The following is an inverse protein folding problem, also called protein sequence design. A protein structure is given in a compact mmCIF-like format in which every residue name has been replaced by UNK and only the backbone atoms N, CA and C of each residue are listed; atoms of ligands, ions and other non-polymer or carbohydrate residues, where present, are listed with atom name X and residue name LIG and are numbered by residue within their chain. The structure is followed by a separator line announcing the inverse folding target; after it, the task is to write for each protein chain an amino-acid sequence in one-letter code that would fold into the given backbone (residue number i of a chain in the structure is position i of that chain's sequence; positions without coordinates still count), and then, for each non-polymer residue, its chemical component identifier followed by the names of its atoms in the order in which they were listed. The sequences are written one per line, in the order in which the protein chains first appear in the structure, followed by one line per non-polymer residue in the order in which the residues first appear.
data_IF_263168125740
#
_entry.id   IF_263168125740
#
_cell.length_a   1.000
_cell.length_b   1.000
_cell.length_c   1.000
_cell.angle_alpha   90.00
_cell.angle_beta   90.00
_cell.angle_gamma   90.00
#
_symmetry.space_group_name_H-M   'P 1'
#
loop_
_entity.id
_entity.type
_entity.pdbx_description
1 polymer ?
#
# COMPACT_ATOMS: atom_id res chain seq x y z
N UNK A 1 -21.01 -17.18 6.15
CA UNK A 1 -19.70 -16.91 5.71
C UNK A 1 -20.70 -16.54 4.52
N UNK A 2 -20.11 -15.48 3.25
CA UNK A 2 -20.35 -15.18 1.98
C UNK A 2 -19.49 -15.88 0.97
N UNK A 3 -20.26 -15.89 -0.21
CA UNK A 3 -19.37 -16.12 -1.35
C UNK A 3 -19.05 -14.83 -2.06
N UNK A 4 -17.66 -14.82 -2.31
CA UNK A 4 -17.36 -13.29 -2.88
C UNK A 4 -17.96 -13.22 -4.33
N UNK A 5 -18.22 -14.14 -4.62
CA UNK A 5 -19.22 -13.77 -6.30
C UNK A 5 -20.72 -13.16 -6.10
N UNK A 6 -21.19 -13.41 -4.76
CA UNK A 6 -22.70 -13.12 -4.08
C UNK A 6 -22.30 -11.78 -2.73
N UNK A 7 -20.77 -11.55 -2.39
CA UNK A 7 -20.74 -10.17 -1.58
C UNK A 7 -21.20 -9.03 -2.43
N UNK A 8 -22.10 -7.96 -1.99
CA UNK A 8 -21.53 -6.42 -2.74
C UNK A 8 -20.22 -6.26 -2.64
N UNK A 9 -20.23 -5.75 -3.84
CA UNK A 9 -18.72 -5.05 -4.71
C UNK A 9 -19.31 -3.72 -4.97
N UNK A 10 -18.18 -2.62 -4.81
CA UNK A 10 -17.48 -1.76 -5.77
C UNK A 10 -17.34 -2.09 -6.96
N UNK A 11 -17.12 -3.11 -7.69
CA UNK A 11 -16.72 -3.24 -9.02
C UNK A 11 -16.94 -4.40 -9.19
N UNK A 12 -18.31 -4.57 -9.61
CA UNK A 12 -18.99 -5.92 -9.60
C UNK A 12 -18.53 -6.58 -11.02
N UNK A 13 -18.37 -6.09 -11.98
CA UNK A 13 -18.12 -5.94 -13.69
C UNK A 13 -16.42 -6.25 -13.78
N UNK A 14 -15.30 -5.82 -12.83
CA UNK A 14 -14.00 -5.73 -13.28
C UNK A 14 -13.23 -7.31 -13.34
N UNK A 15 -12.44 -6.78 -14.67
CA UNK A 15 -11.62 -8.14 -14.91
C UNK A 15 -11.43 -9.06 -13.62
N UNK A 16 -10.77 -8.63 -12.84
CA UNK A 16 -10.09 -8.52 -11.73
C UNK A 16 -9.91 -8.31 -10.00
N UNK A 17 -11.68 -8.39 -10.08
CA UNK A 17 -12.09 -8.18 -8.62
C UNK A 17 -11.94 -9.46 -7.81
N UNK A 18 -11.94 -9.49 -6.58
CA UNK A 18 -11.63 -10.00 -5.86
C UNK A 18 -12.21 -11.54 -5.85
N UNK A 19 -13.47 -11.69 -6.50
CA UNK A 19 -13.89 -13.04 -6.94
C UNK A 19 -13.44 -13.77 -7.85
N UNK A 20 -12.32 -12.97 -8.39
CA UNK A 20 -12.06 -13.77 -10.20
C UNK A 20 -10.39 -13.88 -10.14
N UNK A 21 -9.80 -13.25 -8.97
CA UNK A 21 -8.20 -12.97 -9.33
C UNK A 21 -7.76 -14.35 -8.55
N UNK A 22 -6.42 -14.69 -8.12
CA UNK A 22 -5.65 -15.82 -7.94
C UNK A 22 -5.84 -15.23 -6.45
N UNK A 23 -6.39 -15.93 -4.89
CA UNK A 23 -6.13 -15.57 -4.08
C UNK A 23 -4.28 -16.03 -3.66
N UNK A 24 -3.63 -14.82 -3.20
CA UNK A 24 -1.92 -15.00 -2.83
C UNK A 24 -1.97 -16.09 -1.64
N UNK A 25 -3.01 -16.18 -0.49
CA UNK A 25 -2.55 -16.89 0.38
C UNK A 25 -3.49 -18.15 0.89
N UNK A 26 -4.47 -18.54 -0.46
CA UNK A 26 -4.87 -19.83 -0.72
C UNK A 26 -4.37 -20.35 -1.72
N UNK A 27 -3.49 -19.90 -2.69
CA UNK A 27 -3.16 -20.89 -3.77
C UNK A 27 -2.18 -20.98 -3.84
N UNK A 28 -1.49 -21.00 -2.46
CA UNK A 28 -0.33 -22.08 -2.38
C UNK A 28 1.33 -21.18 -3.00
N UNK A 29 1.03 -19.98 -3.54
CA UNK A 29 1.76 -19.22 -4.23
C UNK A 29 2.77 -19.15 -3.15
N UNK A 30 3.02 -19.48 -1.95
CA UNK A 30 4.34 -19.21 -0.83
C UNK A 30 4.10 -20.20 -0.36
N UNK A 31 5.22 -21.19 -0.99
CA UNK A 31 5.16 -23.19 0.12
C UNK A 31 6.45 -21.93 0.99
N UNK A 32 7.15 -23.32 1.67
CA UNK A 32 8.39 -23.61 2.29
C UNK A 32 9.63 -23.73 1.23
N UNK A 33 10.38 -22.86 2.00
CA UNK A 33 11.48 -22.79 0.57
C UNK A 33 11.61 -22.20 -0.57
N UNK A 34 10.27 -21.66 -0.94
CA UNK A 34 9.90 -21.26 -2.08
C UNK A 34 10.41 -19.31 -2.31
N UNK A 35 11.28 -19.12 -2.72
CA UNK A 35 11.47 -17.99 -3.07
C UNK A 35 11.26 -17.86 -4.45
N UNK A 36 11.03 -16.87 -5.14
CA UNK A 36 10.95 -17.35 -6.64
C UNK A 36 12.15 -15.90 -6.63
N UNK A 37 12.95 -16.50 -7.94
CA UNK A 37 13.80 -15.70 -8.77
C UNK A 37 13.26 -14.28 -8.76
N UNK A 38 14.17 -13.42 -8.85
CA UNK A 38 13.67 -11.71 -9.42
C UNK A 38 14.87 -11.72 -10.57
N UNK A 39 14.44 -11.01 -11.53
CA UNK A 39 15.19 -10.99 -12.85
C UNK A 39 14.84 -9.54 -12.96
N UNK A 40 16.14 -8.01 -13.34
CA UNK A 40 16.27 -7.73 -13.98
C UNK A 40 16.29 -7.42 -15.60
N UNK A 41 16.18 -6.53 -16.15
CA UNK A 41 16.25 -6.56 -17.89
C UNK A 41 17.97 -6.94 -17.58
N UNK A 42 18.95 -6.53 -17.36
CA UNK A 42 20.39 -6.77 -17.42
C UNK A 42 20.78 -8.30 -17.06
N UNK A 43 20.19 -8.47 -15.79
CA UNK A 43 20.52 -9.71 -15.28
C UNK A 43 19.79 -10.81 -16.38
N UNK A 44 19.12 -10.77 -17.00
CA UNK A 44 18.48 -11.59 -17.73
C UNK A 44 19.26 -11.63 -19.38
N UNK A 45 19.58 -10.60 -20.03
CA UNK A 45 20.50 -10.48 -21.38
C UNK A 45 21.82 -10.81 -20.63
N UNK A 46 22.23 -10.91 -19.05
CA UNK A 46 23.76 -11.57 -19.05
C UNK A 46 23.82 -12.87 -18.85
N UNK A 47 22.33 -13.36 -18.06
CA UNK A 47 22.14 -15.04 -18.49
C UNK A 47 22.04 -15.34 -19.88
N UNK A 48 21.78 -14.70 -20.50
CA UNK A 48 20.78 -15.27 -22.32
C UNK A 48 22.51 -15.57 -23.16
N UNK A 49 23.21 -14.01 -22.65
CA UNK A 49 24.54 -13.72 -23.13
C UNK A 49 25.72 -15.10 -22.69
N UNK A 50 25.51 -15.58 -21.51
CA UNK A 50 26.56 -16.42 -21.06
C UNK A 50 25.55 -17.93 -21.70
N UNK A 51 24.91 -18.00 -22.55
CA UNK A 51 23.61 -19.21 -23.06
C UNK A 51 22.95 -19.99 -21.86
N UNK A 52 22.98 -19.55 -20.53
CA UNK A 52 21.95 -20.38 -19.81
C UNK A 52 20.67 -20.38 -19.59
N UNK A 53 20.30 -19.12 -20.66
CA UNK A 53 18.87 -18.93 -20.76
C UNK A 53 18.25 -18.77 -21.70
N UNK A 54 17.18 -18.62 -22.27
CA UNK A 54 16.77 -18.41 -23.76
C UNK A 54 15.53 -17.15 -23.30
N UNK A 55 15.63 -15.97 -24.05
CA UNK A 55 14.47 -15.01 -23.68
C UNK A 55 12.87 -15.67 -24.11
N UNK A 56 12.27 -15.47 -23.08
CA UNK A 56 10.91 -15.51 -24.01
C UNK A 56 10.17 -14.40 -25.06
N UNK A 57 9.94 -14.59 -26.38
CA UNK A 57 9.93 -13.62 -26.99
C UNK A 57 8.74 -12.57 -26.74
N UNK A 58 8.03 -12.54 -26.06
CA UNK A 58 7.47 -11.39 -25.35
C UNK A 58 8.38 -10.22 -24.46
N UNK A 59 9.51 -10.76 -23.94
CA UNK A 59 10.43 -9.66 -23.40
C UNK A 59 11.48 -9.42 -24.35
N UNK A 60 11.58 -10.26 -25.27
CA UNK A 60 12.25 -9.51 -26.65
C UNK A 60 12.21 -8.07 -26.99
N UNK A 61 13.15 -7.04 -26.61
CA UNK A 61 12.73 -5.65 -26.64
C UNK A 61 14.44 -5.10 -26.38
N UNK A 62 14.80 -3.97 -27.76
CA UNK A 62 15.90 -3.21 -27.44
C UNK A 62 15.67 -1.87 -26.25
N UNK A 63 16.96 -1.81 -25.63
CA UNK A 63 16.75 -0.72 -24.63
C UNK A 63 15.97 0.79 -25.35
N UNK A 64 16.32 0.81 -26.11
CA UNK A 64 16.10 2.19 -26.92
C UNK A 64 14.73 2.20 -27.15
N UNK A 65 14.08 0.79 -27.94
CA UNK A 65 12.83 1.37 -28.40
C UNK A 65 12.16 0.89 -26.80
N UNK A 66 12.27 0.45 -26.08
CA UNK A 66 11.81 0.18 -24.63
C UNK A 66 11.53 1.71 -23.96
N UNK A 67 12.63 2.42 -24.32
CA UNK A 67 13.03 4.17 -23.55
C UNK A 67 11.91 4.80 -24.25
N UNK A 68 12.17 4.79 -25.53
CA UNK A 68 10.96 5.49 -26.46
C UNK A 68 9.69 5.23 -26.45
N UNK A 69 9.20 3.92 -25.79
CA UNK A 69 7.91 3.52 -25.87
C UNK A 69 7.35 4.30 -24.41
N UNK A 70 8.22 4.35 -23.49
CA UNK A 70 8.37 5.08 -22.11
C UNK A 70 7.52 6.08 -22.38
N UNK A 71 8.31 7.03 -22.97
CA UNK A 71 7.85 8.08 -23.25
C UNK A 71 6.82 8.34 -24.61
N UNK A 72 6.22 7.78 -25.03
CA UNK A 72 5.17 7.96 -26.36
C UNK A 72 3.82 8.22 -25.02
N UNK A 73 3.27 9.18 -25.48
CA UNK A 73 1.99 9.57 -25.13
C UNK A 73 1.04 8.93 -24.77
N UNK A 74 0.46 7.77 -25.65
CA UNK A 74 -0.95 6.59 -25.73
C UNK A 74 0.12 6.12 -24.67
N UNK A 75 0.86 5.84 -23.86
CA UNK A 75 1.49 4.53 -23.34
C UNK A 75 1.32 5.73 -21.60
N UNK A 76 2.10 6.50 -21.64
CA UNK A 76 2.02 7.48 -20.48
C UNK A 76 1.04 7.20 -18.95
N UNK A 77 -0.42 7.32 -19.53
CA UNK A 77 -1.03 7.02 -18.40
C UNK A 77 -0.67 5.81 -17.99
N UNK A 78 -0.88 4.83 -18.50
CA UNK A 78 -0.58 3.35 -18.28
C UNK A 78 0.54 2.97 -17.52
N UNK A 79 1.56 3.51 -17.48
CA UNK A 79 3.10 3.66 -17.16
C UNK A 79 2.96 4.50 -15.80
N UNK A 80 2.33 5.38 -15.27
CA UNK A 80 2.32 6.23 -14.53
C UNK A 80 1.43 5.46 -13.23
N UNK A 81 -0.15 4.87 -14.05
CA UNK A 81 -0.18 3.92 -12.92
C UNK A 81 0.49 2.74 -12.30
N UNK A 82 0.47 2.35 -12.74
CA UNK A 82 1.67 0.93 -13.00
C UNK A 82 2.67 1.60 -11.80
N UNK A 83 3.76 2.02 -12.24
CA UNK A 83 4.87 3.05 -11.44
C UNK A 83 4.19 3.53 -10.09
N UNK A 84 2.92 4.06 -10.08
CA UNK A 84 1.98 4.85 -8.63
C UNK A 84 1.51 3.64 -7.82
N UNK A 85 1.34 2.27 -8.52
CA UNK A 85 1.28 1.51 -7.76
C UNK A 85 2.28 0.48 -6.73
N UNK A 86 3.13 0.17 -7.53
CA UNK A 86 4.24 -0.27 -7.13
C UNK A 86 5.14 0.56 -6.49
N UNK A 87 5.44 1.84 -6.95
CA UNK A 87 6.10 2.80 -5.56
C UNK A 87 5.01 2.92 -4.59
N UNK A 88 3.70 2.95 -4.76
CA UNK A 88 2.85 2.91 -3.29
C UNK A 88 2.96 1.17 -2.40
N UNK A 89 2.85 0.22 -3.00
CA UNK A 89 2.90 -0.89 -2.32
C UNK A 89 3.95 -1.99 -2.89
N UNK A 90 4.95 -1.57 -3.38
CA UNK A 90 6.17 -2.25 -3.95
C UNK A 90 6.00 -3.53 -4.32
N UNK A 91 5.61 -4.81 -3.67
CA UNK A 91 5.72 -6.29 -4.77
C UNK A 91 3.81 -6.38 -5.28
N UNK A 92 3.44 -6.84 -5.95
CA UNK A 92 2.27 -7.22 -6.29
C UNK A 92 2.32 -8.00 -8.01
N UNK A 93 1.25 -8.78 -7.54
CA UNK A 93 1.29 -9.88 -8.77
C UNK A 93 0.63 -8.67 -10.35
N UNK A 94 0.69 -8.63 -11.60
CA UNK A 94 -0.12 -8.41 -12.64
C UNK A 94 -1.41 -8.17 -11.91
N UNK A 95 -1.91 -9.06 -12.06
CA UNK A 95 -3.39 -9.01 -11.51
C UNK A 95 -3.82 -8.33 -10.44
N UNK A 96 -3.06 -7.89 -9.78
CA UNK A 96 -3.45 -7.08 -8.54
C UNK A 96 -3.08 -5.58 -9.15
N UNK A 97 -1.87 -5.35 -9.94
CA UNK A 97 -1.36 -3.95 -10.65
C UNK A 97 -3.27 -3.53 -11.22
N UNK A 98 -3.19 -4.51 -12.33
CA UNK A 98 -4.77 -4.81 -12.79
C UNK A 98 -5.84 -4.05 -12.14
N UNK A 99 -5.92 -4.78 -10.81
CA UNK A 99 -7.33 -4.76 -10.26
C UNK A 99 -7.05 -2.95 -9.58
N UNK A 100 -5.79 -3.01 -9.21
CA UNK A 100 -5.41 -1.25 -8.35
C UNK A 100 -5.95 -0.02 -9.12
N UNK A 101 -5.18 -0.65 -10.18
CA UNK A 101 -5.27 0.73 -11.26
C UNK A 101 -6.90 1.33 -12.00
N UNK A 102 -7.17 -0.28 -12.40
CA UNK A 102 -7.99 -0.22 -13.68
C UNK A 102 -7.68 0.16 -15.01
N UNK A 103 -6.52 -0.76 -15.09
CA UNK A 103 -5.64 -0.75 -16.53
C UNK A 103 -5.40 -2.37 -17.02
N UNK A 104 -6.52 -3.18 -17.49
CA UNK A 104 -6.77 -4.45 -18.12
C UNK A 104 -5.35 -5.05 -18.98
N UNK A 105 -4.87 -5.98 -18.98
CA UNK A 105 -4.40 -6.63 -20.44
C UNK A 105 -2.33 -5.97 -20.12
N UNK A 106 -1.99 -5.10 -18.98
CA UNK A 106 -0.84 -4.80 -18.93
C UNK A 106 0.32 -5.95 -19.17
N UNK A 107 -0.18 -7.13 -19.27
CA UNK A 107 0.91 -8.27 -19.24
C UNK A 107 0.78 -8.82 -20.89
N UNK A 108 -0.38 -7.99 -21.48
CA UNK A 108 -0.67 -9.40 -22.49
C UNK A 108 -0.26 -8.61 -24.52
N UNK A 109 0.51 -9.71 -25.28
CA UNK A 109 1.01 -9.31 -26.31
C UNK A 109 3.13 -8.85 -26.21
N UNK A 110 3.66 -9.31 -27.37
CA UNK A 110 4.34 -9.18 -27.23
C UNK A 110 5.06 -7.85 -26.95
N UNK A 111 4.39 -6.70 -26.48
CA UNK A 111 4.98 -5.08 -26.74
C UNK A 111 4.54 -4.92 -25.36
N UNK A 112 3.79 -5.78 -24.51
CA UNK A 112 3.07 -5.20 -23.35
C UNK A 112 3.67 -4.04 -22.46
N UNK A 113 2.60 -3.98 -21.81
CA UNK A 113 2.95 -2.82 -20.62
C UNK A 113 4.60 -3.07 -19.56
N UNK A 114 4.04 -3.92 -19.19
CA UNK A 114 5.09 -4.88 -18.26
C UNK A 114 6.52 -5.56 -19.38
N UNK A 115 6.52 -5.51 -20.39
CA UNK A 115 7.62 -5.82 -21.31
C UNK A 115 8.60 -4.80 -21.72
N UNK A 116 7.59 -3.55 -21.73
CA UNK A 116 8.39 -2.39 -21.87
C UNK A 116 8.65 -1.54 -20.82
N UNK A 117 7.91 -1.64 -19.61
CA UNK A 117 8.73 -1.42 -18.36
C UNK A 117 9.85 -2.27 -18.19
N UNK A 118 9.98 -2.86 -18.15
CA UNK A 118 10.96 -4.40 -17.63
C UNK A 118 12.50 -4.01 -18.73
N UNK A 119 12.08 -4.07 -20.24
CA UNK A 119 13.01 -3.70 -20.63
C UNK A 119 14.02 -2.19 -20.58
N UNK A 120 13.07 -1.24 -20.10
CA UNK A 120 13.26 0.07 -19.56
C UNK A 120 13.99 0.02 -18.85
N UNK A 121 14.42 -0.96 -17.79
CA UNK A 121 14.59 -1.06 -16.24
C UNK A 121 13.67 -0.21 -15.32
N UNK A 122 12.74 0.19 -15.41
CA UNK A 122 11.58 0.43 -14.46
C UNK A 122 11.64 -0.59 -13.02
N UNK A 123 11.24 -1.50 -13.74
CA UNK A 123 10.80 -2.82 -13.37
C UNK A 123 11.34 -3.73 -12.71
N UNK A 124 11.80 -4.83 -12.12
CA UNK A 124 12.15 -6.43 -12.00
C UNK A 124 10.61 -7.21 -12.02
N UNK A 125 10.42 -8.44 -12.54
CA UNK A 125 9.87 -9.73 -12.68
C UNK A 125 10.63 -10.65 -11.88
N UNK A 126 9.32 -11.21 -11.32
CA UNK A 126 9.62 -12.43 -10.32
C UNK A 126 8.81 -13.50 -11.08
N UNK A 127 8.94 -14.81 -11.41
CA UNK A 127 8.42 -16.47 -11.76
C UNK A 127 8.42 -16.88 -10.24
N UNK A 128 7.38 -16.93 -9.96
CA UNK A 128 7.53 -18.03 -9.01
C UNK A 128 7.58 -19.88 -8.97
N UNK A 129 8.74 -20.19 -8.76
CA UNK A 129 9.43 -21.29 -9.18
C UNK A 129 8.48 -22.75 -8.93
N UNK A 130 7.24 -22.71 -8.87
CA UNK A 130 6.11 -24.13 -8.80
C UNK A 130 5.14 -23.84 -9.88
N UNK A 131 5.15 -22.60 -11.14
CA UNK A 131 4.11 -22.81 -12.03
C UNK A 131 4.87 -23.63 -13.48
N UNK A 132 4.64 -25.02 -13.10
CA UNK A 132 4.45 -25.55 -14.15
C UNK A 132 3.08 -25.28 -15.34
N UNK A 133 3.04 -24.10 -15.46
CA UNK A 133 2.21 -23.12 -16.03
C UNK A 133 1.64 -23.35 -17.53
N UNK A 134 1.21 -24.32 -18.48
CA UNK A 134 0.39 -24.20 -19.50
C UNK A 134 -0.17 -22.98 -19.79
N UNK A 135 0.50 -21.93 -20.99
CA UNK A 135 -0.20 -20.95 -21.50
C UNK A 135 -0.44 -19.60 -20.94
N UNK A 136 -0.61 -18.34 -21.83
CA UNK A 136 -0.56 -17.03 -21.85
C UNK A 136 -1.35 -17.02 -19.99
N UNK A 137 -1.88 -17.50 -19.23
CA UNK A 137 -2.11 -16.86 -18.16
C UNK A 137 -1.07 -16.76 -17.31
N UNK A 138 0.23 -17.33 -17.27
CA UNK A 138 1.49 -17.50 -16.73
C UNK A 138 1.89 -15.69 -16.47
N UNK A 139 1.32 -15.01 -16.94
CA UNK A 139 1.88 -13.72 -17.28
C UNK A 139 0.99 -13.10 -15.87
N UNK A 140 -0.23 -13.70 -15.86
CA UNK A 140 -0.71 -12.54 -14.76
C UNK A 140 -0.60 -12.83 -13.50
N UNK A 141 0.13 -13.72 -13.57
CA UNK A 141 0.81 -14.34 -11.86
C UNK A 141 1.76 -13.50 -11.88
N UNK A 142 2.31 -12.85 -12.35
CA UNK A 142 4.13 -12.68 -12.49
C UNK A 142 3.77 -12.04 -10.96
N UNK A 143 5.14 -11.77 -10.33
CA UNK A 143 5.03 -10.42 -9.60
C UNK A 143 5.93 -9.49 -10.01
N UNK A 144 5.93 -8.36 -10.21
CA UNK A 144 6.40 -7.54 -9.91
C UNK A 144 6.99 -6.38 -9.02
N UNK A 145 7.89 -5.84 -9.39
CA UNK A 145 8.12 -4.56 -8.70
C UNK A 145 9.12 -3.24 -8.57
N UNK A 146 9.31 -2.15 -8.22
CA UNK A 146 9.88 -1.45 -8.96
C UNK A 146 11.47 -1.57 -8.55
N UNK A 147 12.12 -1.47 -9.89
CA UNK A 147 13.64 -1.35 -9.92
C UNK A 147 13.74 -0.07 -8.32
N UNK A 148 15.50 0.36 -8.38
CA UNK A 148 16.15 1.01 -7.72
C UNK A 148 16.13 2.54 -9.07
N UNK A 149 16.40 3.53 -8.58
CA UNK A 149 15.92 4.75 -9.37
C UNK A 149 17.47 4.72 -10.31
N UNK A 150 16.99 4.30 -11.16
CA UNK A 150 18.00 4.65 -12.76
C UNK A 150 17.99 5.63 -13.51
N UNK A 151 18.88 6.03 -14.26
CA UNK A 151 19.04 7.38 -14.88
C UNK A 151 17.98 7.56 -15.93
N UNK A 152 16.94 6.66 -16.55
CA UNK A 152 15.93 6.55 -17.54
C UNK A 152 14.76 6.90 -16.55
N UNK A 153 14.88 6.69 -15.49
CA UNK A 153 13.53 6.96 -14.21
C UNK A 153 13.87 8.54 -13.82
N UNK A 154 14.93 8.78 -13.93
CA UNK A 154 15.23 10.46 -13.29
C UNK A 154 15.09 11.39 -14.54
N UNK A 155 15.11 10.93 -15.48
CA UNK A 155 14.85 11.50 -17.05
C UNK A 155 13.23 11.87 -17.37
N UNK A 156 12.79 10.19 -17.42
CA UNK A 156 11.21 10.30 -17.10
C UNK A 156 10.37 10.82 -15.80
N UNK A 157 11.04 11.26 -15.05
CA UNK A 157 10.44 12.11 -13.65
C UNK A 157 10.74 13.42 -13.91
N UNK A 158 11.84 13.95 -14.84
CA UNK A 158 11.89 15.58 -15.40
C UNK A 158 10.93 15.72 -16.71
N UNK A 159 10.33 14.96 -16.92
CA UNK A 159 9.29 14.99 -18.24
C UNK A 159 7.88 15.23 -16.71
N UNK A 160 7.73 15.08 -15.76
CA UNK A 160 6.53 14.94 -15.57
C UNK A 160 5.90 16.45 -14.76
N UNK A 161 4.77 16.65 -15.58
CA UNK A 161 4.23 18.14 -14.71
C UNK A 161 3.83 17.77 -12.98
N UNK A 162 3.98 18.76 -12.27
CA UNK A 162 3.69 18.90 -11.22
C UNK A 162 2.62 17.64 -10.29
N UNK A 163 1.21 17.80 -10.96
CA UNK A 163 0.30 16.89 -10.84
C UNK A 163 0.71 15.39 -10.83
N UNK A 164 1.14 15.51 -11.99
CA UNK A 164 1.77 13.73 -12.43
C UNK A 164 2.77 13.53 -11.47
N UNK A 165 3.73 14.37 -11.42
CA UNK A 165 4.57 13.45 -10.16
C UNK A 165 3.55 13.45 -8.80
N UNK A 166 3.15 14.49 -7.80
CA UNK A 166 2.14 14.68 -7.06
C UNK A 166 1.23 13.07 -7.42
N UNK A 167 0.94 12.95 -7.59
CA UNK A 167 -0.09 11.74 -7.99
C UNK A 167 0.42 10.64 -8.16
N UNK A 168 1.85 10.56 -8.61
CA UNK A 168 2.43 9.12 -8.93
C UNK A 168 3.26 8.95 -7.73
N UNK A 169 3.87 9.75 -7.00
CA UNK A 169 4.72 9.65 -6.17
C UNK A 169 3.94 10.13 -4.30
N UNK A 170 3.28 10.57 -4.63
CA UNK A 170 2.45 11.46 -3.17
C UNK A 170 3.26 12.44 -2.70
N UNK A 171 3.85 13.21 -4.03
CA UNK A 171 5.16 13.96 -3.07
C UNK A 171 6.21 13.69 -2.51
N UNK A 172 6.80 12.32 -2.68
CA UNK A 172 7.76 11.78 -1.91
C UNK A 172 8.88 10.64 -2.54
N UNK A 173 9.01 11.74 -3.64
CA UNK A 173 9.63 10.81 -4.78
C UNK A 173 9.29 9.62 -5.15
N UNK A 174 10.43 9.17 -6.18
CA UNK A 174 10.03 7.34 -6.15
C UNK A 174 11.40 6.53 -5.54
N UNK A 175 10.97 5.73 -4.83
CA UNK A 175 11.64 4.71 -4.31
C UNK A 175 11.16 3.44 -4.10
N UNK A 176 12.20 2.05 -4.01
CA UNK A 176 12.35 0.82 -3.95
C UNK A 176 12.64 0.35 -2.79
N UNK A 177 12.46 0.54 -1.44
CA UNK A 177 12.96 0.35 -0.59
C UNK A 177 11.91 -0.52 -0.30
N UNK A 178 12.07 -1.79 0.73
CA UNK A 178 11.24 -2.16 2.04
C UNK A 178 10.62 -3.75 0.68
N UNK A 179 10.96 -4.30 0.11
CA UNK A 179 10.46 -5.02 -1.06
C UNK A 179 10.40 -6.73 -0.21
N UNK A 180 9.46 -6.81 0.47
CA UNK A 180 8.88 -8.30 1.49
C UNK A 180 7.99 -8.71 0.53
N UNK A 181 8.16 -9.27 -0.74
CA UNK A 181 7.10 -9.55 -1.71
C UNK A 181 6.17 -10.15 -0.88
N UNK A 182 5.98 -11.65 -0.32
CA UNK A 182 4.82 -11.87 0.56
C UNK A 182 3.84 -11.34 1.34
N UNK A 183 4.87 -10.28 2.41
CA UNK A 183 4.08 -9.21 2.94
C UNK A 183 3.56 -8.23 2.09
N UNK A 184 3.92 -8.01 1.53
CA UNK A 184 3.25 -6.62 -0.18
C UNK A 184 2.31 -7.41 -0.71
N UNK A 185 2.50 -8.60 -0.67
CA UNK A 185 1.45 -9.04 -2.02
C UNK A 185 0.32 -9.18 -1.15
N UNK A 186 0.01 -10.03 0.42
CA UNK A 186 -0.75 -10.23 1.18
C UNK A 186 -1.55 -9.11 1.90
N UNK A 187 -0.90 -7.88 1.76
CA UNK A 187 -1.43 -6.50 2.35
C UNK A 187 -1.80 -5.96 0.96
N UNK A 188 -1.29 -6.04 -0.22
CA UNK A 188 -2.14 -5.44 -1.20
C UNK A 188 -3.57 -6.31 -1.18
N UNK A 189 -3.52 -7.40 -1.28
CA UNK A 189 -4.94 -8.39 -1.27
C UNK A 189 -5.94 -7.90 -0.95
N UNK A 190 -5.43 -7.90 0.56
CA UNK A 190 -6.10 -7.20 2.00
C UNK A 190 -6.88 -5.69 1.53
N UNK A 191 -5.86 -4.59 1.26
CA UNK A 191 -5.97 -3.59 0.66
C UNK A 191 -6.94 -3.59 -0.45
N UNK A 192 -6.58 -4.35 -1.34
CA UNK A 192 -7.84 -4.40 -2.62
C UNK A 192 -9.31 -5.16 -2.06
N UNK A 193 -9.12 -5.97 -1.16
CA UNK A 193 -11.14 -6.79 -0.72
C UNK A 193 -11.39 -5.61 -0.12
N UNK A 194 -10.96 -4.73 1.23
CA UNK A 194 -10.89 -4.26 1.75
C UNK A 194 -12.06 -2.79 0.62
N UNK A 195 -11.25 -2.35 -0.11
CA UNK A 195 -11.58 -1.18 -0.74
C UNK A 195 -12.98 -1.67 -1.80
N UNK A 196 -12.93 -2.83 -2.37
CA UNK A 196 -13.79 -3.18 -2.88
C UNK A 196 -15.19 -3.47 -2.12
N UNK A 197 -15.14 -4.57 -1.01
CA UNK A 197 -15.76 -5.37 0.14
C UNK A 197 -16.17 -4.01 1.28
N UNK A 198 -15.58 -3.64 1.53
CA UNK A 198 -15.87 -2.82 2.99
C UNK A 198 -15.89 -1.22 3.06
N UNK A 199 -16.49 -0.73 4.41
CA UNK A 199 -16.67 0.44 5.32
C UNK A 199 -15.78 1.82 5.04
N UNK A 200 -14.76 1.25 4.05
CA UNK A 200 -13.23 2.24 4.00
C UNK A 200 -13.83 3.63 3.33
N UNK A 201 -13.41 4.88 3.71
CA UNK A 201 -13.15 5.75 2.27
C UNK A 201 -11.69 5.91 1.89
N UNK A 202 -11.03 5.60 2.07
CA UNK A 202 -9.65 5.20 1.31
C UNK A 202 -8.65 4.08 1.87
N UNK A 203 -7.91 3.69 1.19
CA UNK A 203 -6.87 2.58 1.58
C UNK A 203 -5.49 2.80 0.64
N UNK A 204 -4.67 3.24 1.19
CA UNK A 204 -3.35 3.40 1.38
C UNK A 204 -1.89 2.62 1.37
N UNK A 205 -1.13 2.15 0.48
CA UNK A 205 -0.20 1.56 0.39
C UNK A 205 0.86 2.12 1.52
N UNK A 206 2.16 1.53 1.53
CA UNK A 206 3.34 0.93 2.90
C UNK A 206 3.64 2.82 2.88
N UNK A 207 3.81 2.66 1.57
CA UNK A 207 4.58 4.03 1.40
C UNK A 207 4.32 5.35 2.23
N UNK A 208 2.89 5.12 2.40
CA UNK A 208 1.53 6.53 2.57
C UNK A 208 1.62 6.20 4.43
N UNK A 209 1.54 5.08 4.86
CA UNK A 209 1.17 3.92 6.16
C UNK A 209 2.95 4.05 6.71
N UNK A 210 3.62 5.38 7.17
CA UNK A 210 4.74 5.52 7.78
C UNK A 210 3.95 5.85 9.13
N UNK A 211 4.51 5.74 10.64
CA UNK A 211 4.39 5.81 11.82
C UNK A 211 4.26 8.02 11.78
N UNK A 212 5.42 7.76 11.38
CA UNK A 212 6.30 9.52 10.96
C UNK A 212 4.87 10.17 10.39
N UNK A 213 4.15 9.94 9.54
CA UNK A 213 3.51 10.51 9.11
C UNK A 213 2.05 10.25 9.24
N UNK A 214 1.46 9.04 10.15
CA UNK A 214 0.15 8.89 10.33
C UNK A 214 -0.36 9.36 11.56
N UNK A 215 1.03 9.60 13.09
CA UNK A 215 0.95 9.96 14.14
C UNK A 215 1.77 11.38 14.33
N UNK A 216 2.33 12.14 13.39
CA UNK A 216 2.93 12.91 13.79
C UNK A 216 2.85 14.37 12.28
N UNK A 217 3.64 14.04 11.26
CA UNK A 217 3.43 14.65 10.17
C UNK A 217 2.31 15.22 9.46
N UNK A 218 1.60 14.19 9.09
CA UNK A 218 0.28 13.91 8.50
C UNK A 218 -0.55 14.77 9.10
N UNK A 219 -0.84 14.94 10.77
CA UNK A 219 -1.66 15.81 11.96
C UNK A 219 -1.10 16.97 12.16
N UNK A 220 0.00 17.74 11.50
CA UNK A 220 0.81 18.98 11.75
C UNK A 220 1.75 18.71 12.97
N UNK A 221 2.22 17.49 13.38
CA UNK A 221 3.33 17.71 14.32
C UNK A 221 5.06 17.15 14.31
N UNK A 222 5.63 17.60 15.15
CA UNK A 222 7.14 17.50 15.02
C UNK A 222 7.14 16.00 15.05
N UNK A 223 7.86 15.26 14.35
CA UNK A 223 8.18 13.81 14.04
C UNK A 223 9.61 13.81 15.27
N UNK A 224 9.82 12.68 15.83
CA UNK A 224 10.45 12.24 17.21
C UNK A 224 12.06 11.99 16.56
N UNK A 225 12.98 12.22 16.39
CA UNK A 225 14.39 12.04 15.65
C UNK A 225 14.65 10.34 16.18
N UNK A 226 13.80 9.78 17.21
CA UNK A 226 13.98 8.23 17.80
C UNK A 226 12.99 7.92 18.18
N UNK A 227 12.77 6.57 18.45
CA UNK A 227 11.53 5.93 18.68
C UNK A 227 10.31 5.90 17.85
N UNK A 228 10.17 6.43 16.34
CA UNK A 228 8.94 6.25 15.60
C UNK A 228 9.23 4.96 15.16
N UNK A 229 8.14 4.18 15.05
CA UNK A 229 8.06 2.69 14.64
C UNK A 229 8.21 3.24 13.12
N UNK A 230 8.63 1.89 12.55
CA UNK A 230 8.64 1.73 10.73
C UNK A 230 7.16 1.59 10.21
N UNK A 231 7.07 2.04 9.02
CA UNK A 231 5.73 1.79 8.19
C UNK A 231 4.51 0.63 8.78
N UNK A 232 3.97 0.36 8.80
CA UNK A 232 2.42 -0.43 8.55
C UNK A 232 2.77 -0.94 7.06
N UNK A 233 2.26 -1.95 6.70
CA UNK A 233 1.91 -3.01 5.45
C UNK A 233 1.44 -1.77 4.81
N UNK A 234 -0.09 -1.30 5.33
CA UNK A 234 -1.36 -0.20 4.83
C UNK A 234 -1.92 0.37 5.87
N UNK A 235 -2.42 0.92 5.17
CA UNK A 235 -3.95 1.99 6.18
C UNK A 235 -5.00 2.35 5.15
N UNK A 236 -5.69 1.80 6.16
CA UNK A 236 -7.24 1.84 5.89
C UNK A 236 -7.71 3.30 6.58
N UNK A 237 -8.44 4.02 6.28
CA UNK A 237 -9.13 5.20 6.21
C UNK A 237 -10.93 4.97 6.55
N UNK A 238 -11.11 5.06 7.80
CA UNK A 238 -12.67 4.91 7.86
C UNK A 238 -13.63 6.53 7.36
N UNK A 239 -14.83 6.85 6.83
CA UNK A 239 -15.60 7.69 6.28
C UNK A 239 -15.41 8.88 7.44
N UNK A 240 -15.32 8.64 8.42
CA UNK A 240 -14.55 9.68 9.54
C UNK A 240 -13.16 10.61 9.57
N UNK A 241 -12.57 9.76 9.15
CA UNK A 241 -11.22 9.82 9.02
C UNK A 241 -10.59 9.15 9.86
N UNK A 242 -10.98 8.45 10.87
CA UNK A 242 -9.93 7.62 11.43
C UNK A 242 -8.92 6.51 10.86
N UNK A 243 -8.13 6.24 11.06
CA UNK A 243 -6.90 5.49 10.40
C UNK A 243 -6.32 4.63 11.27
N UNK A 244 -6.74 3.13 10.53
CA UNK A 244 -5.84 1.68 10.80
C UNK A 244 -4.76 1.69 10.00
N UNK A 245 -3.70 1.07 11.03
CA UNK A 245 -2.52 0.75 10.50
C UNK A 245 -2.78 -0.56 10.71
N UNK A 246 -2.23 -1.02 9.87
CA UNK A 246 -2.32 -2.59 9.12
C UNK A 246 -1.11 -3.74 9.28
N UNK A 247 -0.63 -3.92 9.61
CA UNK A 247 0.21 -4.85 10.17
C UNK A 247 -0.16 -6.44 10.28
N UNK A 248 0.70 -7.24 8.37
CA UNK A 248 0.67 -8.29 8.25
C UNK A 248 1.85 -9.10 8.83
N UNK A 249 1.06 -10.05 9.30
CA UNK A 249 2.21 -10.90 9.96
C UNK A 249 1.94 -12.71 9.71
N UNK A 250 3.41 -12.88 9.25
CA UNK A 250 3.66 -14.69 9.00
C UNK A 250 4.46 -15.37 9.85
N UNK A 251 5.38 -14.83 10.75
CA UNK A 251 6.07 -15.11 11.35
C UNK A 251 6.27 -15.00 12.75
N UNK A 252 6.51 -15.65 13.86
CA UNK A 252 6.72 -14.99 15.50
C UNK A 252 7.96 -15.66 15.67
N UNK A 253 8.93 -15.96 14.92
CA UNK A 253 10.53 -16.41 14.97
C UNK A 253 10.96 -15.20 16.07
N UNK A 254 11.73 -15.30 16.61
CA UNK A 254 12.54 -14.24 17.49
C UNK A 254 11.93 -12.76 18.13
N UNK A 255 12.59 -11.77 19.02
CA UNK A 255 12.22 -11.24 20.01
C UNK A 255 12.01 -9.80 19.43
N UNK A 256 12.18 -10.02 17.97
CA UNK A 256 12.22 -8.32 17.12
C UNK A 256 10.52 -8.26 17.14
N UNK A 257 9.38 -9.42 17.21
CA UNK A 257 7.88 -9.38 16.86
C UNK A 257 7.56 -8.23 17.94
N UNK A 258 7.99 -8.47 19.15
CA UNK A 258 7.36 -7.86 20.20
C UNK A 258 7.84 -6.51 20.40
N UNK A 259 9.30 -6.45 20.01
CA UNK A 259 9.72 -4.96 19.91
C UNK A 259 8.85 -4.29 18.90
N UNK A 260 8.58 -4.72 17.67
CA UNK A 260 7.63 -3.88 16.48
C UNK A 260 6.25 -3.79 17.13
N UNK A 261 5.44 -4.71 17.72
CA UNK A 261 4.11 -4.15 18.41
C UNK A 261 4.51 -3.58 19.57
N UNK A 262 5.63 -3.58 20.45
CA UNK A 262 5.39 -2.24 21.48
C UNK A 262 6.05 -1.09 21.06
N UNK A 263 6.40 -0.71 19.91
CA UNK A 263 6.95 0.41 19.56
C UNK A 263 5.33 0.73 18.91
N UNK A 264 4.72 0.36 18.09
CA UNK A 264 3.08 0.29 17.72
C UNK A 264 2.42 1.17 19.21
N UNK A 265 2.27 0.08 20.17
CA UNK A 265 1.24 0.33 21.11
C UNK A 265 1.72 1.58 21.61
N UNK A 266 3.35 1.88 21.91
CA UNK A 266 4.17 3.35 22.55
C UNK A 266 3.32 4.32 21.85
N UNK A 267 3.58 4.53 20.69
CA UNK A 267 3.02 5.75 19.57
C UNK A 267 1.26 5.99 19.89
N UNK A 268 0.87 4.67 20.24
CA UNK A 268 -1.07 5.23 20.64
C UNK A 268 -0.57 5.95 21.90
N UNK A 269 -0.13 5.27 23.08
CA UNK A 269 -0.51 5.97 24.28
C UNK A 269 0.31 6.98 23.84
N UNK A 270 1.37 7.62 23.54
CA UNK A 270 1.77 9.24 23.18
C UNK A 270 0.86 9.94 22.86
N UNK A 271 0.02 9.59 21.94
CA UNK A 271 -1.14 10.13 20.78
C UNK A 271 -2.50 10.23 20.71
N UNK A 272 -2.89 11.27 21.06
CA UNK A 272 -4.58 11.21 21.83
C UNK A 272 -5.37 10.67 20.37
N UNK A 273 -6.45 9.53 20.61
CA UNK A 273 -7.18 9.26 19.27
C UNK A 273 -7.50 10.51 18.61
N UNK A 274 -7.93 11.20 19.52
CA UNK A 274 -8.80 12.72 18.87
C UNK A 274 -7.98 13.37 17.97
N UNK A 275 -6.76 13.61 18.22
CA UNK A 275 -5.83 14.19 17.47
C UNK A 275 -4.96 13.24 16.32
N UNK A 276 -5.43 12.06 16.17
CA UNK A 276 -4.35 11.37 15.12
C UNK A 276 -5.46 10.18 14.50
N UNK A 277 -6.47 9.95 15.05
CA UNK A 277 -7.50 9.00 14.67
C UNK A 277 -6.95 7.74 14.25
N UNK A 278 -5.66 7.29 15.24
CA UNK A 278 -4.28 5.98 14.62
C UNK A 278 -5.14 5.33 15.35
N UNK A 279 -4.97 4.22 14.96
CA UNK A 279 -5.30 2.65 15.60
C UNK A 279 -4.53 1.73 14.83
N UNK A 280 -4.10 0.36 15.51
CA UNK A 280 -3.46 -0.72 15.06
C UNK A 280 -4.04 -1.93 15.05
N UNK A 281 -3.82 -2.77 13.70
CA UNK A 281 -4.74 -4.10 13.41
C UNK A 281 -3.44 -4.71 13.02
N UNK A 282 -2.92 -6.12 13.72
CA UNK A 282 -2.61 -6.84 13.15
C UNK A 282 -2.96 -7.99 12.79
N UNK A 283 -2.84 -8.54 11.46
CA UNK A 283 -3.28 -9.33 10.45
C UNK A 283 -2.61 -10.81 10.66
N UNK A 284 -2.74 -12.03 11.11
CA UNK A 284 -2.32 -13.07 11.12
C UNK A 284 -2.55 -13.78 10.06
N UNK A 285 -1.41 -13.95 9.06
CA UNK A 285 -1.85 -14.70 8.09
C UNK A 285 -0.51 -15.88 7.71
N UNK A 286 -0.63 -17.00 8.43
CA UNK A 286 0.40 -18.09 8.07
C UNK A 286 1.08 -18.16 7.57
N UNK A 287 1.71 -19.36 7.16
CA UNK A 287 2.09 -20.34 6.12
C UNK A 287 0.86 -21.43 6.07
N UNK A 288 0.67 -21.64 4.56
CA UNK A 288 -0.35 -23.03 4.73
C UNK A 288 0.39 -24.21 4.53
N UNK A 289 1.23 -24.55 4.47
CA UNK A 289 2.29 -25.93 4.40
C UNK A 289 2.82 -25.63 5.96
N UNK A 290 2.79 -24.89 6.87
CA UNK A 290 3.24 -25.03 8.40
C UNK A 290 1.73 -26.11 8.95
N UNK A 291 2.77 -27.08 10.20
CA UNK A 291 1.88 -28.02 10.93
C UNK A 291 0.23 -27.41 11.39
N UNK A 292 -0.40 -28.30 11.25
CA UNK A 292 -1.97 -27.24 11.60
C UNK A 292 -2.24 -27.01 12.92
N UNK A 293 -1.00 -26.90 13.90
CA UNK A 293 -1.36 -26.62 15.33
C UNK A 293 -0.94 -25.20 15.15
N UNK A 294 0.51 -24.59 14.07
CA UNK A 294 1.46 -23.91 14.02
C UNK A 294 0.68 -22.23 13.69
N UNK A 295 -0.91 -22.25 13.00
CA UNK A 295 -1.28 -21.05 12.99
C UNK A 295 -2.20 -20.46 14.40
N UNK A 296 -2.60 -21.44 15.14
CA UNK A 296 -2.93 -21.18 15.91
C UNK A 296 -1.90 -20.97 17.47
N UNK A 297 -1.13 -21.10 17.20
CA UNK A 297 0.14 -20.80 17.93
C UNK A 297 0.70 -19.51 17.81
N UNK A 298 0.40 -19.07 16.78
CA UNK A 298 1.04 -17.77 16.12
C UNK A 298 0.24 -16.52 16.40
N UNK A 299 -0.95 -16.54 16.26
CA UNK A 299 -2.46 -16.24 16.62
C UNK A 299 -2.00 -15.96 18.12
N UNK A 300 -2.05 -16.75 19.28
CA UNK A 300 -2.01 -16.61 20.74
C UNK A 300 -0.41 -16.08 20.86
N UNK A 301 0.70 -15.95 20.03
CA UNK A 301 2.01 -15.39 20.98
C UNK A 301 1.25 -13.94 19.96
N UNK A 302 0.70 -13.89 19.02
CA UNK A 302 0.94 -12.36 18.65
C UNK A 302 -0.30 -11.69 19.36
N UNK A 303 -1.33 -12.12 20.21
CA UNK A 303 -2.10 -11.60 20.93
C UNK A 303 -1.68 -11.48 22.39
N UNK A 304 -0.43 -12.48 23.01
CA UNK A 304 0.01 -12.52 24.02
C UNK A 304 0.97 -11.13 24.16
N UNK A 305 1.95 -10.58 22.75
CA UNK A 305 2.40 -9.70 22.69
C UNK A 305 2.10 -8.16 22.82
N UNK A 306 0.92 -8.19 22.24
CA UNK A 306 -0.17 -6.79 22.22
C UNK A 306 -0.82 -6.88 23.58
N UNK A 307 -1.37 -7.62 24.38
CA UNK A 307 -1.50 -7.98 26.02
C UNK A 307 -0.38 -7.49 26.64
N UNK A 308 1.25 -7.69 26.57
CA UNK A 308 1.90 -7.35 27.21
C UNK A 308 2.28 -5.95 27.00
N UNK A 309 2.55 -5.99 25.45
CA UNK A 309 2.44 -3.94 24.91
C UNK A 309 1.42 -3.02 25.76
N UNK A 310 0.04 -3.32 25.87
CA UNK A 310 -0.78 -2.54 26.30
C UNK A 310 -0.50 -2.61 27.39
N UNK A 311 0.29 -3.24 28.36
CA UNK A 311 -0.30 -3.22 29.92
C UNK A 311 1.59 -2.43 30.20
N UNK A 312 2.32 -2.67 29.22
CA UNK A 312 3.19 -1.47 29.54
C UNK A 312 3.05 -0.27 28.89
N UNK A 313 2.12 0.13 28.09
CA UNK A 313 1.51 1.33 27.48
C UNK A 313 0.36 0.98 27.67
N UNK A 314 -0.56 1.73 28.83
CA UNK A 314 -2.17 1.16 28.79
C UNK A 314 -3.20 2.87 28.62
N UNK A 315 -2.56 3.95 28.19
CA UNK A 315 -3.12 5.38 27.77
C UNK A 315 -3.63 5.47 28.57
N UNK A 316 -4.93 6.68 28.23
CA UNK A 316 -5.73 6.47 29.56
C UNK A 316 -6.97 6.16 30.00
N UNK A 317 -7.63 6.44 30.68
CA UNK A 317 -9.30 6.25 31.08
C UNK A 317 -10.24 6.69 30.16
N UNK A 318 -10.23 7.25 29.75
CA UNK A 318 -10.97 8.31 28.07
C UNK A 318 -10.40 7.69 27.07
N UNK A 319 -9.00 7.42 26.57
CA UNK A 319 -8.04 6.64 25.45
C UNK A 319 -7.08 5.78 26.12
N UNK A 320 -8.25 4.56 25.89
CA UNK A 320 -7.32 3.66 26.52
C UNK A 320 -6.29 2.97 25.24
N UNK A 321 -5.24 2.39 24.89
CA UNK A 321 -4.28 1.49 24.41
C UNK A 321 -5.28 0.56 24.00
N UNK A 322 -5.74 -0.45 25.11
CA UNK A 322 -6.91 -1.53 24.43
C UNK A 322 -7.85 -1.30 23.47
N UNK A 323 -8.72 0.47 23.39
CA UNK A 323 -9.66 0.17 22.46
C UNK A 323 -9.18 0.29 20.73
N UNK A 324 -8.13 0.73 21.04
CA UNK A 324 -7.41 1.19 19.83
C UNK A 324 -6.15 0.48 19.19
N UNK A 325 -6.11 -0.91 19.77
CA UNK A 325 -5.34 -2.15 19.22
C UNK A 325 -6.04 -3.83 18.75
N UNK A 326 -6.03 -4.03 17.60
CA UNK A 326 -6.66 -5.40 17.36
C UNK A 326 -6.18 -6.72 16.70
N UNK A 327 -6.40 -7.67 16.96
CA UNK A 327 -5.88 -8.54 15.61
C UNK A 327 -6.94 -9.62 15.11
N UNK A 328 -6.62 -10.37 14.25
CA UNK A 328 -7.17 -10.63 13.55
C UNK A 328 -6.67 -11.92 12.79
N UNK A 329 -6.81 -12.99 12.20
CA UNK A 329 -6.40 -13.85 11.34
C UNK A 329 -7.04 -14.04 9.62
N UNK A 330 -5.94 -13.94 8.55
CA UNK A 330 -6.24 -14.24 7.67
C UNK A 330 -7.41 -15.36 7.31
N UNK A 331 -7.57 -16.44 7.99
CA UNK A 331 -8.62 -17.10 7.79
C UNK A 331 -9.95 -16.94 8.67
N UNK A 332 -9.72 -15.84 9.29
CA UNK A 332 -10.45 -15.35 10.05
C UNK A 332 -11.93 -14.45 8.91
N UNK A 333 -11.05 -13.98 8.33
CA UNK A 333 -11.45 -12.91 7.21
C UNK A 333 -11.95 -13.48 6.41
N UNK A 334 -11.18 -14.18 5.52
CA UNK A 334 -11.27 -15.04 4.35
C UNK A 334 -11.03 -16.48 4.75
N UNK A 335 -12.09 -17.36 4.49
CA UNK A 335 -11.88 -18.90 5.58
C UNK A 335 -11.36 -19.71 4.18
N UNK A 336 -11.64 -19.22 2.96
CA UNK A 336 -11.43 -20.08 1.43
C UNK A 336 -11.11 -19.12 0.83
N UNK A 337 -10.37 -19.31 -1.04
CA UNK A 337 -10.07 -18.58 -1.77
C UNK A 337 -11.56 -18.03 -2.30
N UNK A 338 -12.84 -18.31 -1.88
CA UNK A 338 -13.40 -17.97 -2.72
C UNK A 338 -15.00 -17.27 -1.18
N UNK A 339 -14.49 -17.23 -0.42
CA UNK A 339 -15.29 -16.79 0.59
C UNK A 339 -14.54 -15.68 1.65
N UNK A 340 -15.91 -14.95 2.28
CA UNK A 340 -15.53 -13.60 3.27
C UNK A 340 -16.29 -13.55 4.61
N UNK A 341 -15.91 -13.19 5.57
CA UNK A 341 -16.68 -13.13 6.68
C UNK A 341 -18.27 -12.07 6.18
N UNK A 342 -19.07 -12.71 7.22
CA UNK A 342 -19.99 -12.10 6.85
C UNK A 342 -20.09 -10.39 7.07
N UNK A 343 -19.41 -10.30 7.85
CA UNK A 343 -19.36 -8.67 8.19
C UNK A 343 -18.40 -8.13 7.94
N UNK A 344 -17.49 -8.43 7.13
CA UNK A 344 -16.08 -8.28 6.85
C UNK A 344 -16.51 -6.58 6.15
N UNK A 345 -17.64 -5.91 5.90
CA UNK A 345 -17.88 -4.95 5.45
C UNK A 345 -17.20 -3.89 6.70
N UNK A 346 -17.94 -4.37 8.10
CA UNK A 346 -16.97 -3.54 8.91
C UNK A 346 -15.87 -4.05 9.78
N UNK A 347 -15.08 -4.97 9.60
CA UNK A 347 -13.93 -5.65 9.59
C UNK A 347 -13.82 -6.53 10.96
N UNK A 348 -14.10 -7.53 10.91
CA UNK A 348 -14.45 -8.53 12.18
C UNK A 348 -13.07 -8.58 12.81
N UNK A 349 -12.84 -7.85 13.84
CA UNK A 349 -11.49 -8.33 14.69
C UNK A 349 -11.84 -8.49 16.70
N UNK A 350 -10.58 -9.06 17.03
CA UNK A 350 -10.91 -8.81 18.51
C UNK A 350 -9.69 -7.94 19.27
N UNK A 351 -10.00 -7.11 20.16
CA UNK A 351 -9.09 -6.73 21.33
C UNK A 351 -9.51 -6.76 22.22
N UNK A 352 -8.11 -6.26 23.38
CA UNK A 352 -8.48 -6.47 24.56
C UNK A 352 -9.91 -6.04 25.25
N UNK A 353 -9.75 -6.24 26.29
CA UNK A 353 -11.42 -5.94 26.92
C UNK A 353 -11.12 -4.86 27.69
N UNK A 354 -9.71 -4.58 28.11
CA UNK A 354 -9.54 -2.95 29.11
C UNK A 354 -9.11 -3.95 30.65
N UNK A 355 -9.33 -2.77 31.52
CA UNK A 355 -8.87 -3.69 33.29
C UNK A 355 -9.18 -5.13 33.48
N UNK A 356 -8.42 -5.55 33.33
CA UNK A 356 -8.73 -7.23 33.48
C UNK A 356 -7.82 -8.03 32.46
N UNK A 357 -7.56 -7.82 31.67
CA UNK A 357 -6.74 -8.30 30.09
C UNK A 357 -5.65 -8.81 30.19
N UNK A 358 -5.29 -9.71 31.50
CA UNK A 358 -4.28 -10.46 31.74
C UNK A 358 -5.07 -11.52 32.27
N UNK A 359 -4.59 -12.43 31.09
CA UNK A 359 -5.34 -14.02 31.34
C UNK A 359 -5.05 -14.85 30.22
N UNK A 360 -5.30 -16.13 29.49
CA UNK A 360 -5.10 -17.11 28.45
C UNK A 360 -5.99 -16.22 27.39
N UNK A 361 -4.60 -15.80 26.46
CA UNK A 361 -5.46 -14.74 25.41
C UNK A 361 -6.27 -16.18 24.15
N UNK A 362 -6.94 -16.99 24.56
CA UNK A 362 -8.69 -17.64 24.10
C UNK A 362 -9.63 -17.16 24.81
N UNK A 363 -9.28 -16.65 25.89
CA UNK A 363 -10.74 -16.94 27.29
C UNK A 363 -11.23 -15.10 26.54
N UNK A 364 -12.44 -15.15 26.51
CA UNK A 364 -13.58 -13.85 25.86
C UNK A 364 -13.85 -13.13 27.27
N UNK A 365 -12.91 -13.47 28.46
CA UNK A 365 -12.80 -12.30 29.76
C UNK A 365 -11.59 -11.40 29.47
N UNK A 366 -10.82 -11.35 28.09
CA UNK A 366 -9.21 -11.32 28.05
C UNK A 366 -9.10 -10.36 26.43
N UNK A 367 -10.40 -11.03 25.58
CA UNK A 367 -10.35 -10.66 23.96
C UNK A 367 -11.55 -10.52 23.82
N UNK A 368 -12.14 -9.77 23.46
CA UNK A 368 -13.16 -9.10 22.93
C UNK A 368 -13.52 -9.20 21.72
N UNK A 369 -14.80 -9.64 20.73
CA UNK A 369 -15.08 -8.99 18.92
C UNK A 369 -15.37 -8.24 19.30
N UNK A 370 -14.82 -7.32 18.05
CA UNK A 370 -14.87 -5.76 17.62
C UNK A 370 -15.18 -5.48 16.13
N UNK A 371 -15.45 -4.56 15.42
CA UNK A 371 -15.32 -4.21 14.24
C UNK A 371 -15.10 -3.03 14.09
N UNK A 372 -13.89 -2.63 13.38
CA UNK A 372 -12.96 -1.55 13.51
C UNK A 372 -13.19 -0.53 12.55
N UNK A 373 -14.56 -0.65 11.20
CA UNK A 373 -15.04 0.10 10.38
C UNK A 373 -16.37 0.95 10.91
N UNK A 374 -16.32 -0.30 12.14
CA UNK A 374 -18.10 0.10 12.60
C UNK A 374 -17.89 1.34 13.21
N UNK A 375 -18.62 3.02 13.66
CA UNK A 375 -18.23 4.05 13.99
C UNK A 375 -18.97 3.66 15.52
N UNK A 376 -20.29 2.80 15.72
CA UNK A 376 -20.57 2.94 17.05
C UNK A 376 -20.08 1.46 17.99
N UNK A 377 -18.45 0.45 17.40
CA UNK A 377 -18.21 0.12 18.09
C UNK A 377 -16.88 0.61 18.16
N UNK A 378 -16.32 1.60 17.11
CA UNK A 378 -14.98 2.88 17.82
C UNK A 378 -15.53 3.61 17.74
N UNK A 379 -15.64 4.30 18.58
CA UNK A 379 -16.53 5.94 18.67
C UNK A 379 -14.80 6.37 18.09
N UNK A 380 -15.53 7.68 17.41
CA UNK A 380 -14.39 8.60 17.25
C UNK A 380 -15.09 10.00 17.00
N UNK A 381 -13.77 10.96 17.93
CA UNK A 381 -14.51 12.19 17.94
C UNK A 381 -13.07 13.14 17.90
N UNK A 382 -12.70 13.46 16.71
CA UNK A 382 -11.95 14.12 16.54
C UNK A 382 -11.67 15.50 16.90
N UNK A 383 -10.66 15.89 17.30
CA UNK A 383 -10.28 17.75 17.58
C UNK A 383 -10.72 18.40 16.51
N UNK A 384 -10.13 18.05 15.22
CA UNK A 384 -10.65 18.70 13.96
C UNK A 384 -11.11 17.78 13.05
N UNK A 385 -12.30 17.78 13.15
CA UNK A 385 -13.29 16.82 11.81
C UNK A 385 -12.78 16.82 10.23
N UNK A 386 -12.39 18.08 10.12
CA UNK A 386 -12.00 18.54 8.55
C UNK A 386 -10.56 18.38 8.40
N UNK A 387 -9.73 18.38 9.10
CA UNK A 387 -8.59 17.90 8.81
C UNK A 387 -8.11 16.37 8.70
N UNK A 388 -9.13 16.02 9.62
CA UNK A 388 -9.50 14.12 9.86
C UNK A 388 -9.90 13.43 8.44
N UNK A 389 -10.74 13.99 7.96
CA UNK A 389 -11.61 13.61 6.30
C UNK A 389 -10.75 14.06 5.39
N UNK A 390 -10.00 14.97 5.41
CA UNK A 390 -9.59 15.75 3.93
C UNK A 390 -8.06 14.52 3.57
N UNK A 391 -7.58 13.95 4.29
CA UNK A 391 -6.60 12.79 3.51
C UNK A 391 -7.74 11.75 2.53
N UNK A 392 -8.54 11.61 2.75
CA UNK A 392 -9.60 11.09 1.64
C UNK A 392 -9.75 11.61 -0.05
N UNK A 393 -9.79 13.47 0.30
CA UNK A 393 -9.81 14.00 -0.77
C UNK A 393 -8.72 14.10 -1.34
N UNK A 394 -7.40 14.45 -0.55
CA UNK A 394 -6.29 14.28 -0.89
C UNK A 394 -5.71 13.45 -1.89
N UNK A 395 -5.98 12.26 -1.17
CA UNK A 395 -5.42 10.79 -1.71
C UNK A 395 -6.27 10.30 -2.99
N UNK A 396 -7.30 10.98 -3.02
CA UNK A 396 -8.62 10.54 -3.94
C UNK A 396 -7.99 10.54 -5.67
N UNK A 397 -6.66 11.83 -5.66
CA UNK A 397 -6.42 12.18 -7.24
C UNK A 397 -4.81 11.10 -7.28
N UNK A 398 -4.33 10.43 -5.99
CA UNK A 398 -3.19 9.56 -6.29
C UNK A 398 -3.23 7.97 -6.83
N UNK A 399 -2.42 8.07 -7.79
CA UNK A 399 -2.65 6.73 -8.92
C UNK A 399 -2.23 5.34 -8.07
N UNK A 400 -1.89 5.64 -6.66
CA UNK A 400 -1.31 3.91 -6.25
C UNK A 400 -2.82 3.83 -5.50
N UNK A 401 -3.52 4.72 -5.57
CA UNK A 401 -4.88 4.47 -4.39
C UNK A 401 -5.96 3.46 -5.38
N UNK A 402 -6.63 2.53 -4.51
CA UNK A 402 -7.73 1.49 -5.26
C UNK A 402 -8.21 2.26 -6.04
N UNK A 403 -8.65 2.35 -7.18
CA UNK A 403 -9.22 3.03 -8.36
C UNK A 403 -10.78 3.15 -7.75
N UNK A 404 -11.21 2.31 -7.46
CA UNK A 404 -12.79 2.51 -6.97
C UNK A 404 -12.94 3.36 -5.90
N UNK A 405 -12.10 3.79 -5.35
CA UNK A 405 -11.80 4.86 -3.95
C UNK A 405 -11.24 5.93 -4.23
N UNK A 406 -11.15 6.40 -5.70
CA UNK A 406 -10.75 7.76 -6.30
C UNK A 406 -11.99 8.05 -6.54
N UNK A 407 -11.49 9.77 -6.12
CA UNK A 407 -12.66 10.96 -6.05
C UNK A 407 -12.59 11.86 -7.45
N UNK A 408 -13.37 12.03 -8.00
CA UNK A 408 -13.70 13.07 -8.84
C UNK A 408 -13.26 14.50 -8.36
N UNK A 409 -13.66 14.85 -7.40
CA UNK A 409 -13.11 16.00 -6.58
C UNK A 409 -11.36 15.89 -6.10
N UNK A 410 -10.22 16.55 -7.08
CA UNK A 410 -9.12 16.59 -6.20
C UNK A 410 -8.38 17.87 -6.03
N UNK A 411 -7.98 17.71 -5.09
CA UNK A 411 -7.01 19.07 -4.69
C UNK A 411 -6.28 20.24 -6.29
N UNK A 412 -6.33 20.98 -6.62
CA UNK A 412 -5.72 21.91 -7.61
C UNK A 412 -4.39 22.17 -6.84
N UNK A 413 -3.64 21.18 -7.29
CA UNK A 413 -2.15 21.47 -7.05
C UNK A 413 -1.40 22.83 -7.28
N UNK A 414 -2.06 23.66 -8.03
CA UNK A 414 -1.34 24.83 -8.57
C UNK A 414 -1.59 26.02 -7.34
N UNK A 415 -3.05 25.44 -7.34
CA UNK A 415 -3.64 26.75 -6.30
C UNK A 415 -3.52 26.66 -4.90
N UNK A 416 -2.77 25.38 -4.60
CA UNK A 416 -2.76 25.00 -2.88
C UNK A 416 -1.21 25.71 -3.13
N UNK A 417 0.14 25.61 -4.27
CA UNK A 417 1.44 26.35 -4.14
C UNK A 417 1.09 27.80 -4.35
N UNK A 418 0.43 28.90 -5.47
CA UNK A 418 0.32 29.84 -5.32
C UNK A 418 -0.18 30.08 -3.91
N UNK A 419 -1.23 29.82 -3.74
CA UNK A 419 -1.86 30.41 -1.75
C UNK A 419 -0.23 30.10 -1.09
N UNK A 420 0.48 29.47 -0.75
CA UNK A 420 1.74 29.18 -0.57
C UNK A 420 2.74 29.85 -0.48
N UNK A 421 2.79 30.62 -1.15
CA UNK A 421 3.42 31.54 -2.39
C UNK A 421 3.54 32.62 -1.98
N UNK A 422 1.69 33.04 -1.61
CA UNK A 422 0.98 34.31 -1.80
C UNK A 422 0.64 34.90 -2.61
N UNK A 423 0.76 34.00 -4.01
CA UNK A 423 0.01 34.19 -5.33
C UNK A 423 -1.05 34.43 -5.47
N UNK A 424 -1.91 35.07 -5.91
CA UNK A 424 -3.34 35.21 -6.39
C UNK A 424 -3.68 34.15 -7.38
N UNK A 425 -2.93 33.87 -8.41
CA UNK A 425 -3.58 33.14 -9.49
C UNK A 425 -1.63 33.05 -10.42
N UNK A 426 -1.65 32.31 -11.19
CA UNK A 426 -0.38 32.01 -12.23
C UNK A 426 0.17 32.94 -12.93
N UNK A 427 0.99 32.96 -12.57
CA UNK A 427 1.65 34.16 -13.51
C UNK A 427 1.71 34.15 -14.93
N UNK A 428 1.14 34.81 -15.62
CA UNK A 428 1.00 34.03 -17.26
C UNK A 428 2.40 34.29 -17.45
N UNK A 429 3.42 33.61 -17.79
CA UNK A 429 4.89 33.93 -18.37
C UNK A 429 4.41 34.10 -20.08
N UNK A 430 3.90 35.11 -20.60
CA UNK A 430 3.92 35.76 -21.46
C UNK A 430 5.40 35.40 -22.58
N UNK A 431 5.09 34.70 -23.53
CA UNK A 431 5.93 33.79 -24.51
C UNK A 431 6.81 34.28 -24.75
N UNK A 432 7.02 36.06 -24.61
CA UNK A 432 8.09 36.93 -25.90
C UNK A 432 9.15 36.71 -25.15
N UNK A 433 9.22 36.99 -23.68
CA UNK A 433 10.56 36.68 -23.14
C UNK A 433 11.35 35.23 -22.86
N UNK A 434 12.81 35.54 -23.16
CA UNK A 434 13.54 34.03 -22.62
C UNK A 434 13.65 33.96 -21.61
N UNK A 435 13.25 32.54 -21.04
CA UNK A 435 13.37 31.99 -19.66
C UNK A 435 14.67 32.19 -18.81
N UNK A 436 15.78 32.60 -19.79
CA UNK A 436 17.35 32.53 -19.12
C UNK A 436 17.13 34.51 -18.32
N UNK A 437 16.46 35.69 -18.72
CA UNK A 437 16.72 36.85 -17.86
C UNK A 437 16.86 36.93 -16.58
N UNK A 438 18.11 36.43 -15.40
CA UNK A 438 17.66 36.68 -14.26
C UNK A 438 17.57 38.02 -13.73
N UNK A 439 15.91 38.14 -12.77
CA UNK A 439 16.69 39.66 -12.20
C UNK A 439 16.61 39.27 -10.34
N UNK A 440 18.31 40.27 -10.44
CA UNK A 440 18.04 40.82 -8.99
C UNK A 440 18.51 40.80 -8.12
N UNK A 441 19.73 40.50 -7.32
CA UNK A 441 20.19 40.64 -5.85
C UNK A 441 19.79 39.97 -4.71
N UNK A 442 18.45 39.18 -4.57
CA UNK A 442 18.15 38.22 -3.53
C UNK A 442 16.80 37.76 -3.81
N UNK A 443 17.24 36.44 -4.83
CA UNK A 443 15.73 36.13 -5.87
C UNK A 443 14.45 36.31 -5.11
N UNK A 444 13.39 37.01 -6.11
CA UNK A 444 12.39 36.30 -5.60
C UNK A 444 11.70 35.14 -5.46
N UNK A 445 10.57 34.59 -4.28
CA UNK A 445 10.63 33.45 -4.16
C UNK A 445 10.54 32.58 -5.68
N UNK A 446 11.01 31.91 -6.49
CA UNK A 446 11.19 30.77 -7.60
C UNK A 446 9.74 30.12 -6.72
N UNK A 447 8.61 30.46 -7.75
CA UNK A 447 7.93 28.71 -8.44
C UNK A 447 8.77 27.74 -8.69
N UNK A 448 8.89 26.71 -8.13
CA UNK A 448 9.74 25.25 -8.42
C UNK A 448 10.10 24.86 -9.75
N UNK A 449 10.85 24.54 -10.53
CA UNK A 449 10.71 24.53 -11.66
C UNK A 449 9.84 23.15 -12.13
N UNK A 450 9.18 22.66 -11.65
CA UNK A 450 8.10 21.75 -11.99
C UNK A 450 6.77 22.16 -12.26
N UNK A 451 6.56 23.84 -11.61
CA UNK A 451 5.67 24.23 -11.70
C UNK A 451 5.75 25.88 -12.96
N UNK A 452 6.92 25.53 -13.39
CA UNK A 452 7.17 26.76 -14.39
C UNK A 452 6.66 26.51 -15.97
N UNK A 453 5.70 25.72 -16.35
CA UNK A 453 5.18 25.42 -17.49
C UNK A 453 3.66 25.59 -17.39
#
# INVERSE_FOLDING_TARGET
MVELTRAPSRTPFHPRRSALRADPFWSGMWRTGSIGDWYSADDFRALRDAGLVKSPAWLSMSVEDAAERVLLPRNRETILRVLAALDQWRTMTVEQVEALTDTPKIAHGNASIISVMWNAGLIEICELGATFKQGDRHREGLLIRPTKPGALLREFEKTLSYAEWVSATAGLGFDADRQFARHNVLATDLGLRTAELANVGCVLGEKLSSMAMLAYSGVGADVPTSGVANGSDLTLVRPDGLRIAVEVTASISGGWFYEKVEKLVRVLHRRPLAQTGLCVLFVVAPRRDAASTEPREILRKVKRDVQKAVLSYPGTATDPTSARVAVTSWPDLFPSATEVADDFRYLPVERPTGPGYIGDPNAENVWERTQMLNPDAVPFTPDDPAAMTAVMENASGLRGVPHMLRGKVRPVLSDIVLERFGLPELVQVDGTKPVTEARGAAGAAGIPARLAY
#
